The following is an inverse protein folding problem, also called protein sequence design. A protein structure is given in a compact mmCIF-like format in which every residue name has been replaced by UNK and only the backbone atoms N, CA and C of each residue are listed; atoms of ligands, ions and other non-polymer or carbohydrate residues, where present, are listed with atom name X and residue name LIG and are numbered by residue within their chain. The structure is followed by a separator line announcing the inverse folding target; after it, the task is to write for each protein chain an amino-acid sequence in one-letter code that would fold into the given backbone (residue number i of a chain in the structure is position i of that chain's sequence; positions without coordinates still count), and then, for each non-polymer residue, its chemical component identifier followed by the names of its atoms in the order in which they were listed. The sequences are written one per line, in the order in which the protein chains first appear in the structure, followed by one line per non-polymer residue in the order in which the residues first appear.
data_IF_527591443181
#
_entry.id   IF_527591443181
#
_cell.length_a   1.000
_cell.length_b   1.000
_cell.length_c   1.000
_cell.angle_alpha   90.00
_cell.angle_beta   90.00
_cell.angle_gamma   90.00
#
_symmetry.space_group_name_H-M   'P 1'
#
loop_
_entity.id
_entity.type
_entity.pdbx_description
1 polymer ?
#
# COMPACT_ATOMS: atom_id res chain seq x y z
N UNK A 1 -3.81 -3.47 -3.41
CA UNK A 1 -4.05 -1.92 -3.73
C UNK A 1 -3.21 -1.96 -4.97
N UNK A 2 -1.82 -2.68 -5.14
CA UNK A 2 -0.92 -2.27 -6.46
C UNK A 2 -2.31 -3.13 -7.71
N UNK A 3 -2.17 -2.69 -9.26
CA UNK A 3 -3.02 -2.99 -9.88
C UNK A 3 -4.24 -2.66 -10.37
N UNK A 4 -4.77 -1.98 -9.18
CA UNK A 4 -6.20 -1.39 -9.14
C UNK A 4 -5.90 -0.20 -9.94
N UNK A 5 -7.14 0.08 -11.05
CA UNK A 5 -7.28 1.25 -12.03
C UNK A 5 -7.37 2.34 -10.80
N UNK A 6 -7.35 3.69 -11.40
CA UNK A 6 -7.28 4.93 -11.22
C UNK A 6 -8.42 5.71 -11.99
N UNK A 7 -9.62 6.21 -11.03
CA UNK A 7 -10.93 6.35 -12.43
C UNK A 7 -11.52 7.81 -11.76
N UNK A 8 -11.46 8.19 -13.27
CA UNK A 8 -11.76 10.12 -12.71
C UNK A 8 -13.19 10.08 -12.38
N UNK A 9 -14.05 10.86 -11.69
CA UNK A 9 -15.22 10.96 -11.47
C UNK A 9 -15.76 11.89 -12.14
N UNK A 10 -15.14 12.95 -12.72
CA UNK A 10 -15.37 13.90 -13.22
C UNK A 10 -15.71 13.61 -14.74
N UNK A 11 -14.91 12.76 -15.64
CA UNK A 11 -14.77 12.53 -16.79
C UNK A 11 -15.38 11.26 -17.10
N UNK A 12 -15.06 10.08 -15.91
CA UNK A 12 -15.59 8.54 -16.17
C UNK A 12 -14.45 7.87 -16.45
N UNK A 13 -12.85 8.56 -16.91
CA UNK A 13 -11.67 7.39 -17.51
C UNK A 13 -10.95 6.92 -16.69
N UNK A 14 -10.32 6.09 -17.45
CA UNK A 14 -9.24 5.40 -16.53
C UNK A 14 -7.54 6.31 -16.47
N UNK A 15 -7.10 7.00 -15.49
CA UNK A 15 -6.19 7.63 -15.60
C UNK A 15 -4.41 6.96 -15.15
N UNK A 16 -5.42 5.16 -15.09
CA UNK A 16 -3.44 4.23 -15.08
C UNK A 16 -4.10 3.69 -13.86
N UNK A 17 -2.86 2.67 -13.68
CA UNK A 17 -3.03 1.82 -12.49
C UNK A 17 -2.35 1.89 -11.72
N UNK A 18 -2.30 1.60 -10.44
CA UNK A 18 -1.73 1.86 -9.18
C UNK A 18 -0.13 0.61 -9.78
N UNK A 19 0.44 1.65 -9.35
CA UNK A 19 2.56 0.53 -9.85
C UNK A 19 2.34 0.66 -8.76
N UNK A 20 3.27 1.34 -7.89
CA UNK A 20 3.77 1.31 -6.84
C UNK A 20 2.68 2.16 -5.48
N UNK A 21 3.61 1.73 -4.32
CA UNK A 21 2.87 2.63 -3.51
C UNK A 21 4.09 3.65 -2.67
N UNK A 22 3.85 4.72 -2.21
CA UNK A 22 4.70 5.92 -1.64
C UNK A 22 4.50 5.83 -0.18
N UNK A 23 5.39 5.71 0.77
CA UNK A 23 5.51 5.49 2.18
C UNK A 23 6.17 7.11 2.61
N UNK A 24 5.94 7.49 3.83
CA UNK A 24 6.14 8.95 4.52
C UNK A 24 7.62 8.25 4.85
N UNK A 25 8.76 8.22 4.88
CA UNK A 25 9.79 7.96 5.78
C UNK A 25 9.57 8.27 7.51
N UNK A 26 8.75 9.52 8.19
CA UNK A 26 9.12 9.49 9.37
C UNK A 26 7.72 8.83 10.03
N UNK A 27 6.63 8.75 9.10
CA UNK A 27 5.23 8.09 9.75
C UNK A 27 5.29 6.56 9.12
N UNK A 28 5.96 6.34 8.06
CA UNK A 28 5.73 4.70 7.85
C UNK A 28 3.71 4.84 7.02
N UNK A 29 3.59 5.83 6.91
CA UNK A 29 2.13 6.14 6.20
C UNK A 29 1.93 5.96 5.17
N UNK A 30 1.12 5.74 4.09
CA UNK A 30 0.77 5.76 3.05
C UNK A 30 0.44 7.04 2.42
N UNK A 31 1.60 8.43 2.14
CA UNK A 31 1.43 9.42 1.34
C UNK A 31 0.68 9.15 0.01
N UNK A 32 0.69 8.68 -0.80
CA UNK A 32 -0.24 8.27 -2.09
C UNK A 32 0.43 6.99 -2.68
N UNK A 33 -0.21 6.90 -3.92
CA UNK A 33 0.32 6.16 -5.03
C UNK A 33 0.91 6.85 -6.36
N UNK A 34 1.62 5.77 -6.91
CA UNK A 34 2.56 5.90 -8.34
C UNK A 34 1.52 5.05 -9.17
N UNK A 35 1.28 5.74 -10.29
CA UNK A 35 0.61 4.97 -11.27
C UNK A 35 1.25 4.77 -12.57
N UNK A 36 0.71 3.23 -13.69
CA UNK A 36 1.47 3.03 -14.52
C UNK A 36 1.05 4.19 -16.08
N UNK A 37 2.02 4.86 -16.77
CA UNK A 37 1.08 5.34 -17.91
C UNK A 37 0.73 4.37 -19.17
N UNK A 38 -0.44 4.57 -19.34
CA UNK A 38 -1.23 3.83 -20.15
C UNK A 38 -0.71 4.59 -21.74
N UNK A 39 0.45 4.55 -22.02
CA UNK A 39 0.94 5.02 -23.70
C UNK A 39 2.45 6.00 -23.47
N UNK A 40 3.03 6.73 -25.06
CA UNK A 40 3.69 7.42 -24.92
C UNK A 40 4.53 8.61 -24.39
N UNK A 41 3.22 9.01 -23.49
CA UNK A 41 3.37 10.00 -22.72
C UNK A 41 4.42 9.50 -21.52
N UNK A 42 5.27 10.56 -21.26
CA UNK A 42 5.95 10.65 -19.85
C UNK A 42 5.44 12.15 -19.51
N UNK A 43 5.15 12.03 -18.24
CA UNK A 43 3.90 12.65 -17.71
C UNK A 43 3.42 11.62 -16.48
N UNK A 44 2.69 12.44 -15.38
CA UNK A 44 2.85 12.80 -14.00
C UNK A 44 2.17 11.30 -13.39
N UNK A 45 2.49 10.43 -12.18
CA UNK A 45 1.85 9.49 -11.84
C UNK A 45 1.79 9.03 -10.37
N UNK A 46 1.89 10.32 -9.77
CA UNK A 46 1.41 10.44 -8.35
C UNK A 46 0.25 11.14 -7.97
N UNK A 47 -0.15 9.89 -7.34
CA UNK A 47 -1.22 10.49 -6.61
C UNK A 47 -1.44 10.21 -5.29
N UNK A 48 -1.50 11.41 -4.39
CA UNK A 48 -1.30 11.67 -3.08
C UNK A 48 -2.63 11.12 -2.59
N UNK A 49 -2.36 10.41 -1.29
CA UNK A 49 -3.54 9.62 -0.74
C UNK A 49 -4.43 10.56 -0.39
N UNK A 50 -4.59 11.72 0.24
CA UNK A 50 -5.66 12.55 0.48
C UNK A 50 -6.51 12.99 -0.38
N UNK A 51 -6.82 13.21 -1.61
CA UNK A 51 -6.47 13.12 -3.28
C UNK A 51 -7.68 11.62 -3.80
N UNK A 52 -7.50 10.60 -3.07
CA UNK A 52 -8.23 9.76 -3.10
C UNK A 52 -9.60 9.51 -2.42
N UNK A 53 -11.24 9.87 -3.18
CA UNK A 53 -12.00 10.04 -2.80
C UNK A 53 -13.06 8.27 -2.00
N UNK A 54 -12.75 7.47 -2.90
CA UNK A 54 -12.97 6.12 -2.42
C UNK A 54 -12.00 5.11 -2.98
N UNK A 55 -11.53 4.41 -1.91
CA UNK A 55 -10.80 3.13 -1.88
C UNK A 55 -11.87 2.09 -2.14
N UNK A 56 -12.24 1.66 -3.67
CA UNK A 56 -13.15 0.47 -3.83
C UNK A 56 -11.86 -0.84 -3.92
N UNK A 57 -12.61 -1.87 -3.50
CA UNK A 57 -11.89 -3.09 -4.27
C UNK A 57 -11.32 -3.63 -5.56
N UNK A 58 -12.30 -2.58 -6.46
CA UNK A 58 -12.19 -2.97 -7.69
C UNK A 58 -11.83 -1.53 -8.53
N UNK A 59 -11.55 -0.45 -7.95
CA UNK A 59 -11.04 0.58 -8.58
C UNK A 59 -10.50 2.06 -7.05
N UNK A 60 -9.27 2.83 -7.42
CA UNK A 60 -9.61 3.85 -6.59
C UNK A 60 -10.03 5.33 -7.15
N UNK A 61 -10.93 6.20 -6.82
CA UNK A 61 -11.87 7.10 -7.12
C UNK A 61 -10.88 8.46 -7.04
N UNK A 62 -10.97 9.39 -7.94
CA UNK A 62 -10.43 10.66 -7.92
C UNK A 62 -11.66 11.88 -8.15
N UNK A 63 -11.57 12.87 -7.56
CA UNK A 63 -12.41 13.70 -8.89
C UNK A 63 -11.86 14.05 -10.02
N UNK A 64 -10.56 14.38 -10.06
CA UNK A 64 -10.42 14.57 -11.87
C UNK A 64 -8.94 14.52 -12.05
N UNK A 65 -8.52 14.20 -13.12
CA UNK A 65 -6.95 13.83 -13.57
C UNK A 65 -6.18 15.30 -13.40
N UNK A 66 -7.09 16.09 -12.74
CA UNK A 66 -6.11 17.67 -12.08
C UNK A 66 -5.50 16.96 -10.24
N UNK A 67 -6.09 16.08 -10.65
CA UNK A 67 -5.33 15.47 -8.72
C UNK A 67 -4.11 14.98 -9.27
N UNK A 68 -3.46 14.31 -10.58
CA UNK A 68 -2.07 13.74 -10.69
C UNK A 68 -0.72 14.86 -10.65
N UNK A 69 0.53 14.36 -9.94
CA UNK A 69 1.00 15.08 -9.98
C UNK A 69 2.21 14.95 -10.61
N UNK A 70 3.37 15.36 -11.37
CA UNK A 70 4.44 15.05 -11.94
C UNK A 70 5.73 14.13 -10.82
N UNK A 71 5.71 15.02 -10.15
CA UNK A 71 6.73 14.59 -8.97
C UNK A 71 6.46 13.39 -7.82
N UNK A 72 6.85 12.11 -7.82
CA UNK A 72 6.84 11.21 -6.39
C UNK A 72 7.99 12.42 -5.56
N UNK A 73 7.67 12.45 -3.84
CA UNK A 73 8.29 13.12 -2.79
C UNK A 73 9.69 12.73 -2.92
N UNK A 74 10.58 13.26 -2.63
CA UNK A 74 12.35 12.63 -3.06
C UNK A 74 12.34 11.82 -1.92
N UNK A 75 12.36 12.23 -0.60
CA UNK A 75 12.47 11.04 0.14
C UNK A 75 11.24 10.60 0.86
N UNK A 76 11.40 9.03 -0.12
CA UNK A 76 10.29 8.45 -0.11
C UNK A 76 10.65 6.65 0.43
N UNK A 77 9.77 5.96 0.63
CA UNK A 77 10.12 4.72 0.50
C UNK A 77 8.83 4.01 0.08
N UNK A 78 9.50 3.27 -1.11
CA UNK A 78 8.58 2.52 -1.86
C UNK A 78 7.85 0.94 -1.80
N UNK A 79 6.76 0.51 -1.73
CA UNK A 79 6.34 -0.71 -1.70
C UNK A 79 6.84 -1.69 -1.84
N UNK A 80 7.13 -1.82 -3.50
CA UNK A 80 8.12 -2.70 -3.83
C UNK A 80 9.53 -2.97 -3.34
N UNK A 81 10.35 -2.23 -2.23
CA UNK A 81 11.09 -2.71 -1.36
C UNK A 81 10.85 -3.58 -0.65
N UNK A 82 9.20 -3.58 -0.28
CA UNK A 82 9.38 -4.19 1.49
C UNK A 82 8.02 -5.36 0.84
N UNK A 83 7.57 -5.50 -0.41
CA UNK A 83 6.55 -6.55 -0.91
C UNK A 83 7.87 -8.07 -0.64
N UNK A 84 7.19 -9.03 -0.42
CA UNK A 84 7.99 -10.19 -0.09
C UNK A 84 8.84 -10.19 1.09
N UNK A 85 8.82 -9.37 1.95
CA UNK A 85 10.00 -9.52 3.04
C UNK A 85 8.80 -10.61 4.23
N UNK A 86 9.69 -11.06 4.76
CA UNK A 86 9.41 -12.43 6.07
C UNK A 86 9.11 -11.09 7.05
N UNK A 87 7.87 -11.22 7.85
CA UNK A 87 6.74 -10.31 8.62
C UNK A 87 7.43 -11.83 10.46
N UNK A 88 8.26 -11.36 10.94
CA UNK A 88 7.96 -11.67 12.28
C UNK A 88 7.39 -11.06 13.26
N UNK A 89 6.79 -11.47 14.60
CA UNK A 89 7.05 -11.32 15.99
C UNK A 89 7.54 -10.88 16.94
N UNK A 90 7.51 -10.09 18.03
CA UNK A 90 8.75 -9.30 18.86
C UNK A 90 9.14 -10.61 19.31
N UNK A 91 8.95 -12.16 19.34
CA UNK A 91 9.21 -13.33 19.74
C UNK A 91 10.25 -13.95 18.53
N UNK A 92 10.56 -13.30 17.70
CA UNK A 92 11.34 -13.96 16.54
C UNK A 92 10.56 -14.79 15.53
N UNK A 93 9.39 -15.19 15.57
CA UNK A 93 8.23 -16.13 15.42
C UNK A 93 8.53 -15.86 13.98
N UNK A 94 8.02 -16.68 12.71
CA UNK A 94 7.84 -15.87 11.41
C UNK A 94 6.31 -15.82 11.43
N UNK A 95 5.54 -15.14 10.80
CA UNK A 95 4.18 -14.70 10.69
C UNK A 95 4.30 -15.43 8.83
N UNK A 96 4.73 -15.11 8.32
CA UNK A 96 4.63 -15.18 6.83
C UNK A 96 5.27 -14.12 5.93
N UNK A 97 4.80 -13.81 4.51
CA UNK A 97 5.91 -13.02 3.70
C UNK A 97 4.56 -12.16 3.17
N UNK A 98 5.30 -10.63 3.33
CA UNK A 98 4.17 -9.69 3.32
C UNK A 98 4.01 -9.16 2.10
N UNK A 99 2.27 -9.52 1.69
CA UNK A 99 1.96 -9.81 0.30
C UNK A 99 1.04 -8.26 -0.41
N UNK A 100 0.46 -7.69 0.70
CA UNK A 100 -0.06 -6.66 0.79
C UNK A 100 -0.43 -5.66 1.99
N UNK A 101 -0.86 -4.77 1.99
CA UNK A 101 -1.17 -3.31 3.45
C UNK A 101 -2.80 -3.20 3.05
N UNK A 102 -3.51 -3.18 4.04
CA UNK A 102 -4.75 -2.28 4.07
C UNK A 102 -4.34 -0.87 4.56
N UNK A 103 -5.19 -0.16 4.59
CA UNK A 103 -5.07 1.01 4.94
C UNK A 103 -6.10 1.69 4.90
N UNK A 104 -5.99 2.72 6.09
CA UNK A 104 -7.46 3.71 6.60
C UNK A 104 -6.95 5.27 5.90
N UNK A 105 -8.18 5.34 5.13
CA UNK A 105 -8.75 6.79 4.10
C UNK A 105 -9.35 7.75 5.31
N UNK A 106 -8.60 9.04 5.04
CA UNK A 106 -7.37 9.60 3.98
C UNK A 106 -6.12 9.31 4.95
N UNK A 107 -6.09 9.26 5.97
CA UNK A 107 -5.08 9.18 7.05
C UNK A 107 -4.15 8.30 6.26
N UNK A 108 -4.24 7.61 5.35
CA UNK A 108 -2.56 6.52 5.14
C UNK A 108 -2.15 5.02 5.94
N UNK A 109 -3.10 5.64 7.21
CA UNK A 109 -2.46 4.62 7.98
C UNK A 109 -2.31 3.34 7.89
N UNK A 110 -1.57 2.23 8.15
CA UNK A 110 -1.48 0.82 8.11
C UNK A 110 -2.68 0.41 8.80
N UNK A 111 -3.51 -0.49 8.80
CA UNK A 111 -4.32 -1.24 9.65
C UNK A 111 -4.65 -2.75 9.56
N UNK A 112 -3.97 -3.36 8.50
CA UNK A 112 -3.37 -4.41 8.77
C UNK A 112 -2.43 -4.88 7.60
N UNK A 113 -1.68 -6.05 7.68
CA UNK A 113 -0.65 -6.91 7.09
C UNK A 113 -1.65 -7.90 6.30
N UNK A 114 -1.27 -7.94 4.76
CA UNK A 114 -2.01 -9.52 4.28
C UNK A 114 -0.81 -10.56 3.94
N UNK A 115 -0.29 -11.59 4.48
CA UNK A 115 0.70 -12.30 4.33
C UNK A 115 0.52 -13.55 3.42
N UNK A 116 1.60 -14.16 2.72
CA UNK A 116 1.23 -15.20 2.09
C UNK A 116 2.07 -16.40 3.26
N UNK A 117 1.74 -17.52 3.11
CA UNK A 117 2.06 -18.79 3.47
C UNK A 117 2.49 -19.75 3.11
N UNK A 118 2.74 -19.64 1.43
CA UNK A 118 3.21 -19.95 0.59
C UNK A 118 2.05 -20.37 -0.77
N UNK A 119 2.68 -20.19 -1.77
CA UNK A 119 1.61 -20.55 -2.90
C UNK A 119 0.28 -21.63 -2.86
N UNK A 120 0.49 -22.37 -2.53
CA UNK A 120 -0.31 -23.44 -2.62
C UNK A 120 -1.44 -23.57 -1.22
N UNK A 121 -1.04 -23.05 0.18
CA UNK A 121 -1.25 -22.52 1.20
C UNK A 121 -2.59 -21.39 0.66
N UNK A 122 -1.89 -20.36 0.06
CA UNK A 122 -2.92 -19.51 -0.23
C UNK A 122 -3.79 -19.28 -1.53
N UNK A 123 -3.69 -20.60 -2.00
CA UNK A 123 -4.63 -20.90 -3.27
C UNK A 123 -6.03 -21.40 -2.38
N UNK A 124 -6.14 -22.18 -1.50
CA UNK A 124 -6.72 -23.33 -0.69
C UNK A 124 -7.32 -22.71 0.54
N UNK A 125 -6.49 -21.53 1.25
CA UNK A 125 -7.30 -21.03 2.46
C UNK A 125 -7.07 -19.31 2.70
N UNK A 126 -6.72 -19.34 1.18
CA UNK A 126 -6.51 -17.47 0.34
C UNK A 126 -4.84 -17.17 1.80
N UNK A 127 -4.91 -15.59 1.70
CA UNK A 127 -4.30 -15.02 2.40
C UNK A 127 -4.54 -14.70 3.50
N UNK A 128 -3.75 -14.77 4.80
CA UNK A 128 -4.01 -14.24 5.91
C UNK A 128 -3.97 -13.05 6.34
N UNK A 129 -4.51 -11.92 6.76
CA UNK A 129 -5.13 -10.86 7.01
C UNK A 129 -4.31 -10.81 8.39
N UNK A 130 -3.70 -10.09 8.94
CA UNK A 130 -3.19 -9.63 10.57
C UNK A 130 -3.39 -8.26 10.70
N UNK A 131 -4.69 -8.05 12.27
CA UNK A 131 -4.38 -6.57 11.95
C UNK A 131 -3.40 -5.95 12.43
N UNK A 132 -3.39 -4.83 12.66
CA UNK A 132 -1.97 -3.86 12.52
C UNK A 132 -2.42 -2.53 13.27
N UNK A 133 -3.69 -2.18 13.87
CA UNK A 133 -4.33 -0.80 13.71
C UNK A 133 -3.57 -0.56 15.76
N UNK A 134 -3.40 -1.15 16.23
CA UNK A 134 -2.74 -1.42 17.68
C UNK A 134 -1.51 -1.88 17.64
N UNK A 135 -0.96 -2.12 16.45
CA UNK A 135 0.65 -2.32 16.78
C UNK A 135 1.56 -1.49 16.20
N UNK A 136 2.41 -1.89 16.80
CA UNK A 136 3.93 -0.64 16.64
C UNK A 136 4.56 -1.61 15.36
N UNK A 137 4.76 -1.06 13.90
CA UNK A 137 5.93 -1.71 12.78
C UNK A 137 7.27 -1.59 13.30
N UNK A 138 8.60 -2.40 13.00
CA UNK A 138 9.21 -1.81 12.72
C UNK A 138 9.58 -2.20 11.12
N UNK A 139 9.59 -1.38 9.96
CA UNK A 139 10.22 -1.63 8.82
C UNK A 139 11.75 -1.69 8.66
N UNK A 140 12.00 -2.75 8.40
CA UNK A 140 14.24 -3.03 8.66
C UNK A 140 13.81 -3.48 7.09
N UNK A 141 15.36 -3.46 6.70
CA UNK A 141 15.70 -3.79 4.91
C UNK A 141 15.61 -5.24 4.84
N UNK A 142 16.05 -6.07 6.07
CA UNK A 142 15.65 -7.32 6.20
C UNK A 142 14.30 -8.48 5.93
N UNK A 143 13.87 -7.74 7.39
CA UNK A 143 12.82 -8.25 7.99
C UNK A 143 11.34 -7.17 8.31
N UNK A 144 10.34 -7.34 8.41
CA UNK A 144 9.52 -6.27 8.70
C UNK A 144 8.89 -7.18 10.59
N UNK A 145 8.92 -6.57 11.20
CA UNK A 145 8.56 -6.93 12.49
C UNK A 145 7.27 -6.21 13.40
N UNK A 146 6.37 -7.07 13.75
CA UNK A 146 5.36 -6.56 14.45
C UNK A 146 5.05 -6.88 15.75
N UNK A 147 5.44 -5.31 16.34
CA UNK A 147 5.15 -5.27 18.06
C UNK A 147 3.70 -5.11 18.31
N UNK A 148 3.00 -6.62 18.49
CA UNK A 148 1.65 -6.03 19.53
C UNK A 148 1.67 -5.09 20.75
N UNK A 149 0.83 -4.59 20.58
CA UNK A 149 0.52 -3.08 21.64
C UNK A 149 0.32 -4.44 23.29
N UNK A 150 1.26 -4.50 23.89
CA UNK A 150 1.01 -4.98 25.10
C UNK A 150 -0.22 -4.04 26.11
N UNK A 151 -1.20 -4.02 25.95
CA UNK A 151 -2.19 -3.98 27.29
C UNK A 151 -1.24 -4.24 28.36
N UNK A 152 -0.75 -3.98 29.16
CA UNK A 152 -1.01 -3.42 30.68
C UNK A 152 -2.12 -3.18 31.04
#
# INVERSE_FOLDING_TARGET
MVGLPVVSLEAGEELGRVHDLVWDVATYGLSGVVLTSNGLRKGPRFLKAKKIRNPGPQALTVDSSACLEDTVPGESLRWREFKGRRVLDAGGRELGLLEDVEVEWPSGRIVALELSQGLVNDLLEGRRTIDAAGCSITWGPDVVILHTGGGV
#
